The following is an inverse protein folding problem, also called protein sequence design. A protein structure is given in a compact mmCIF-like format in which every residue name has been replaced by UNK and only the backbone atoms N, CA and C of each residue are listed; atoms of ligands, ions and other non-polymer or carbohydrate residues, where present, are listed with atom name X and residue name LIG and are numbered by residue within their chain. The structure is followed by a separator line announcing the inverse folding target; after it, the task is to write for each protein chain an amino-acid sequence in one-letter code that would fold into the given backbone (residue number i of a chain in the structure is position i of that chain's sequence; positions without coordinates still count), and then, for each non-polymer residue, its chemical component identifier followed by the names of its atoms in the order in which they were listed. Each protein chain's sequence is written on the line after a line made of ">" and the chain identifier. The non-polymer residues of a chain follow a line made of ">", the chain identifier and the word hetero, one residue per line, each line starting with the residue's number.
data_IF_026725501967
#
_entry.id   IF_026725501967
#
_cell.length_a   1.000
_cell.length_b   1.000
_cell.length_c   1.000
_cell.angle_alpha   90.00
_cell.angle_beta   90.00
_cell.angle_gamma   90.00
#
_symmetry.space_group_name_H-M   'P 1'
#
loop_
_entity.id
_entity.type
_entity.pdbx_description
1 polymer ?
#
# COMPACT_ATOMS: atom_id res chain seq x y z
N UNK A 1 19.76 -7.05 -7.91
CA UNK A 1 20.39 -5.79 -7.56
C UNK A 1 19.76 -5.57 -5.86
N UNK A 2 20.59 -4.98 -5.09
CA UNK A 2 20.51 -4.62 -3.74
C UNK A 2 19.15 -4.18 -3.29
N UNK A 3 18.04 -5.08 -2.56
CA UNK A 3 16.88 -4.52 -1.68
C UNK A 3 17.08 -3.30 -0.77
N UNK A 4 16.39 -2.68 -1.12
CA UNK A 4 16.26 -1.37 -0.20
C UNK A 4 14.86 -1.87 0.65
N UNK A 5 15.13 -1.11 1.88
CA UNK A 5 13.80 -0.60 3.09
C UNK A 5 13.76 0.71 2.96
N UNK A 6 12.11 0.41 2.65
CA UNK A 6 11.28 1.94 2.64
C UNK A 6 10.43 1.54 3.40
N UNK A 7 9.66 3.26 4.22
CA UNK A 7 9.35 3.15 4.76
C UNK A 7 7.98 4.23 4.17
N UNK A 8 6.71 3.51 4.07
CA UNK A 8 5.06 3.63 3.28
C UNK A 8 4.23 4.07 5.00
N UNK A 9 3.62 5.20 4.69
CA UNK A 9 3.78 5.62 5.80
C UNK A 9 1.99 7.57 4.71
N UNK A 10 0.73 7.53 5.83
CA UNK A 10 -0.12 8.57 5.31
C UNK A 10 0.60 9.89 6.05
N UNK A 11 0.06 11.21 4.99
CA UNK A 11 0.51 12.24 5.34
C UNK A 11 -0.32 12.34 6.15
N UNK A 12 0.49 13.05 7.55
CA UNK A 12 0.07 13.81 9.00
C UNK A 12 -0.99 15.01 8.97
N UNK A 13 -0.89 15.71 7.82
CA UNK A 13 -2.27 16.70 8.16
C UNK A 13 -3.63 16.30 7.66
N UNK A 14 -4.27 17.01 8.58
CA UNK A 14 -5.83 17.07 8.75
C UNK A 14 -6.79 17.10 7.56
N UNK A 15 -6.47 17.85 6.60
CA UNK A 15 -6.76 17.59 5.85
C UNK A 15 -6.73 17.36 4.27
N UNK A 16 -6.18 16.90 4.02
CA UNK A 16 -5.55 15.87 2.70
C UNK A 16 -5.14 14.50 2.98
N UNK A 17 -5.40 13.38 2.97
CA UNK A 17 -4.69 12.13 3.55
C UNK A 17 -3.97 11.82 1.90
N UNK A 18 -3.03 12.48 1.73
CA UNK A 18 -1.73 11.52 1.01
C UNK A 18 -1.13 10.71 1.56
N UNK A 19 -0.44 9.75 0.72
CA UNK A 19 0.51 9.09 1.08
C UNK A 19 1.93 8.42 0.76
N UNK A 20 3.46 8.29 1.48
CA UNK A 20 4.41 8.54 0.97
C UNK A 20 5.28 7.26 1.38
N UNK A 21 6.43 7.24 0.43
CA UNK A 21 7.11 6.67 1.24
C UNK A 21 8.47 7.08 1.48
N UNK A 22 9.56 6.96 2.23
CA UNK A 22 10.91 7.26 2.56
C UNK A 22 12.03 6.20 2.37
N UNK A 23 13.15 6.62 2.02
CA UNK A 23 14.11 5.39 1.90
C UNK A 23 14.74 5.37 3.67
N UNK A 24 15.85 4.64 4.12
CA UNK A 24 16.33 4.61 5.27
C UNK A 24 16.39 5.69 6.33
N UNK A 25 17.06 6.60 4.97
CA UNK A 25 17.35 8.39 5.15
C UNK A 25 16.48 9.39 5.72
N UNK A 26 15.11 8.82 5.71
CA UNK A 26 13.98 9.59 5.50
C UNK A 26 13.88 10.44 4.56
N UNK A 27 14.29 10.14 3.41
CA UNK A 27 13.92 11.25 1.85
C UNK A 27 13.04 10.83 1.36
N UNK A 28 12.00 11.43 1.16
CA UNK A 28 10.91 10.98 0.30
C UNK A 28 11.25 10.70 -0.74
N UNK A 29 11.11 9.43 -1.47
CA UNK A 29 11.06 8.43 -2.64
C UNK A 29 9.95 8.71 -3.22
N UNK A 30 9.04 8.37 -3.23
CA UNK A 30 7.87 8.06 -3.61
C UNK A 30 6.26 9.16 -2.88
N UNK A 31 5.45 9.81 -3.37
CA UNK A 31 4.94 10.27 -2.76
C UNK A 31 3.34 9.70 -3.63
N UNK A 32 1.89 9.60 -3.24
CA UNK A 32 0.61 9.62 -3.80
C UNK A 32 0.03 10.98 -3.12
N UNK A 33 -0.04 11.93 -3.79
CA UNK A 33 -0.58 13.28 -3.29
C UNK A 33 -1.88 13.49 -3.29
N UNK A 34 -3.07 13.48 -2.69
CA UNK A 34 -3.96 13.95 -3.01
C UNK A 34 -4.52 15.56 -4.03
N UNK A 35 -4.82 15.18 -4.90
CA UNK A 35 -5.24 16.23 -5.50
C UNK A 35 -6.55 16.98 -5.31
N UNK A 36 -7.67 15.95 -5.10
CA UNK A 36 -8.98 16.18 -5.04
C UNK A 36 -9.52 15.16 -4.34
N UNK A 37 -10.08 15.55 -3.40
CA UNK A 37 -11.58 14.84 -2.10
C UNK A 37 -12.55 14.77 -2.65
N UNK A 38 -13.11 14.26 -3.75
CA UNK A 38 -14.77 14.57 -3.84
C UNK A 38 -15.59 14.54 -2.97
N UNK A 39 -16.89 14.96 -2.92
CA UNK A 39 -17.88 14.56 -1.95
C UNK A 39 -18.80 13.55 -2.49
N UNK A 40 -18.30 13.35 -3.80
CA UNK A 40 -19.24 12.34 -4.19
C UNK A 40 -17.90 11.52 -5.63
N UNK A 41 -17.76 10.19 -5.54
CA UNK A 41 -17.05 9.67 -6.69
C UNK A 41 -15.42 9.18 -6.51
N UNK A 42 -14.81 8.91 -7.54
CA UNK A 42 -13.09 8.91 -7.24
C UNK A 42 -12.31 9.56 -7.07
N UNK A 43 -11.65 9.68 -5.59
CA UNK A 43 -10.75 10.42 -5.46
C UNK A 43 -9.31 10.85 -6.65
N UNK A 44 -8.99 11.96 -7.06
CA UNK A 44 -7.80 11.65 -7.72
C UNK A 44 -6.05 12.16 -6.68
N UNK A 45 -5.08 11.15 -7.41
CA UNK A 45 -3.52 11.19 -6.60
C UNK A 45 -3.25 11.48 -7.99
N UNK A 46 -2.40 12.48 -7.41
CA UNK A 46 -0.86 12.45 -7.81
C UNK A 46 0.01 11.72 -7.73
N UNK A 47 0.75 10.36 -8.28
CA UNK A 47 2.12 9.79 -7.90
C UNK A 47 3.02 10.41 -8.41
N UNK A 48 3.83 10.49 -7.60
CA UNK A 48 5.20 11.38 -8.06
C UNK A 48 6.47 10.19 -7.50
N UNK A 49 7.27 9.86 -7.86
CA UNK A 49 8.29 9.12 -8.40
C UNK A 49 9.43 10.05 -8.03
N UNK A 50 10.05 10.45 -6.82
CA UNK A 50 11.18 11.26 -6.68
C UNK A 50 12.61 10.90 -6.83
N UNK A 51 12.76 9.46 -7.25
CA UNK A 51 14.11 8.81 -7.58
C UNK A 51 14.20 9.29 -9.15
N UNK A 52 12.84 8.96 -10.41
CA UNK A 52 12.82 9.22 -11.18
C UNK A 52 12.43 10.49 -11.59
N UNK A 53 12.37 11.17 -11.22
CA UNK A 53 11.07 12.21 -11.53
C UNK A 53 9.98 12.33 -12.25
N UNK A 54 9.52 11.30 -12.65
CA UNK A 54 8.31 10.85 -12.99
C UNK A 54 7.23 11.33 -12.47
N UNK A 55 5.78 11.34 -13.09
CA UNK A 55 4.65 11.85 -12.30
C UNK A 55 3.37 11.21 -13.38
N UNK A 56 2.20 10.86 -12.05
CA UNK A 56 1.09 10.41 -12.94
C UNK A 56 0.09 10.68 -11.99
N UNK A 57 -1.25 11.39 -12.76
CA UNK A 57 -2.44 11.54 -12.17
C UNK A 57 -3.47 9.84 -12.11
N UNK A 58 -3.75 9.52 -11.11
CA UNK A 58 -4.87 8.65 -11.43
C UNK A 58 -6.15 8.14 -10.32
N UNK A 59 -7.29 7.31 -10.50
CA UNK A 59 -8.27 7.97 -9.75
C UNK A 59 -8.39 6.83 -9.27
N UNK A 60 -8.74 7.20 -8.00
CA UNK A 60 -8.97 6.23 -6.55
C UNK A 60 -10.13 5.82 -6.30
N UNK A 61 -11.27 5.06 -6.64
CA UNK A 61 -12.49 4.57 -5.94
C UNK A 61 -12.11 4.58 -4.29
N UNK A 62 -13.94 4.78 -3.88
CA UNK A 62 -13.92 4.14 -2.67
C UNK A 62 -13.46 2.95 -2.58
N UNK A 63 -13.15 2.44 -1.30
CA UNK A 63 -13.15 0.73 -1.16
C UNK A 63 -14.27 0.24 -0.67
N UNK A 64 -14.31 -1.19 -1.06
CA UNK A 64 -15.58 -1.99 -0.84
C UNK A 64 -15.22 -3.19 -0.23
N UNK A 65 -15.76 -3.38 0.92
CA UNK A 65 -16.02 -4.84 0.96
C UNK A 65 -16.25 -5.79 0.83
N UNK A 66 -15.78 -6.91 0.25
CA UNK A 66 -17.12 -8.56 0.41
C UNK A 66 -17.31 -9.00 1.92
N UNK A 67 -18.65 -9.13 2.33
CA UNK A 67 -18.65 -9.46 3.50
C UNK A 67 -18.70 -10.93 3.06
N UNK A 68 -18.08 -11.89 3.92
CA UNK A 68 -18.41 -13.20 4.03
C UNK A 68 -17.97 -13.64 5.35
N UNK A 69 -19.33 -14.02 5.97
CA UNK A 69 -19.77 -15.09 6.81
C UNK A 69 -18.67 -16.26 7.32
N UNK A 70 -17.28 -15.86 7.80
CA UNK A 70 -16.42 -16.64 8.45
C UNK A 70 -15.40 -16.63 9.09
N UNK A 71 -14.62 -17.04 10.61
CA UNK A 71 -14.16 -16.62 11.47
C UNK A 71 -12.63 -16.68 11.59
N UNK A 72 -12.21 -16.65 10.47
CA UNK A 72 -11.09 -17.11 9.95
C UNK A 72 -10.18 -16.73 8.82
N UNK A 73 -10.57 -15.14 7.86
CA UNK A 73 -10.63 -15.22 6.69
C UNK A 73 -9.46 -14.04 6.63
N UNK A 74 -8.21 -14.07 6.33
CA UNK A 74 -7.13 -13.05 6.21
C UNK A 74 -7.40 -11.83 5.31
N UNK A 75 -7.80 -11.15 6.03
CA UNK A 75 -8.75 -9.57 5.67
C UNK A 75 -8.20 -8.41 4.83
N UNK A 76 -6.55 -8.32 4.22
CA UNK A 76 -6.72 -7.07 3.02
C UNK A 76 -7.17 -7.06 2.15
N UNK A 77 -7.28 -8.50 1.72
CA UNK A 77 -7.43 -8.68 0.05
C UNK A 77 -9.01 -8.65 0.04
N UNK A 78 -9.72 -8.89 0.98
CA UNK A 78 -11.33 -8.86 0.47
C UNK A 78 -12.11 -7.67 0.72
N UNK A 79 -11.65 -6.48 0.65
CA UNK A 79 -11.48 -5.13 0.14
C UNK A 79 -10.88 -4.83 -1.15
N UNK A 80 -11.44 -4.14 -1.89
CA UNK A 80 -10.82 -3.27 -3.07
C UNK A 80 -11.85 -2.63 -3.69
N UNK A 81 -10.77 -1.38 -4.68
CA UNK A 81 -11.33 0.07 -4.78
C UNK A 81 -10.85 -0.02 -6.16
N UNK A 82 -11.94 0.87 -6.77
CA UNK A 82 -11.35 1.24 -8.74
C UNK A 82 -10.07 1.84 -8.85
N UNK A 83 -9.34 1.92 -9.23
CA UNK A 83 -8.05 2.56 -9.76
C UNK A 83 -8.33 2.56 -11.17
N UNK A 84 -7.63 3.84 -11.60
CA UNK A 84 -8.35 3.92 -13.22
C UNK A 84 -9.67 3.42 -13.79
N UNK A 85 -10.76 2.92 -13.14
CA UNK A 85 -11.46 1.99 -13.74
C UNK A 85 -11.45 0.93 -13.27
N UNK A 86 -10.62 0.27 -12.87
CA UNK A 86 -10.67 -1.25 -13.04
C UNK A 86 -10.27 -1.67 -11.75
N UNK A 87 -10.63 -2.53 -11.35
CA UNK A 87 -10.64 -3.37 -9.86
C UNK A 87 -8.81 -3.69 -9.43
N UNK A 88 -8.39 -2.80 -8.60
CA UNK A 88 -6.96 -2.78 -8.24
C UNK A 88 -6.70 -3.97 -7.98
N UNK A 89 -6.96 -5.04 -7.42
CA UNK A 89 -6.13 -6.32 -7.98
C UNK A 89 -6.27 -7.05 -8.77
N UNK A 90 -7.38 -7.13 -9.83
CA UNK A 90 -7.02 -7.28 -10.83
C UNK A 90 -6.56 -6.69 -11.85
N UNK A 91 -5.78 -5.10 -12.04
CA UNK A 91 -5.19 -4.41 -12.32
C UNK A 91 -3.52 -5.40 -11.71
N UNK A 92 -3.69 -5.45 -10.62
CA UNK A 92 -2.15 -5.93 -9.87
C UNK A 92 -1.99 -7.34 -10.65
N UNK A 93 -2.87 -8.01 -10.39
CA UNK A 93 -2.65 -9.44 -10.97
C UNK A 93 -2.46 -9.49 -12.43
N UNK A 94 -3.20 -8.76 -13.28
CA UNK A 94 -2.67 -8.59 -14.82
C UNK A 94 -1.51 -8.18 -14.66
N UNK A 95 -0.98 -7.04 -14.52
CA UNK A 95 0.53 -7.16 -14.24
C UNK A 95 1.89 -8.40 -13.64
N UNK A 96 0.64 -9.55 -13.55
CA UNK A 96 1.61 -10.45 -13.20
C UNK A 96 2.28 -10.46 -11.40
N UNK A 97 1.42 -9.48 -10.68
CA UNK A 97 1.60 -9.48 -9.24
C UNK A 97 0.85 -10.62 -8.69
N UNK A 98 1.36 -11.14 -7.40
CA UNK A 98 1.09 -11.84 -6.71
C UNK A 98 1.60 -12.00 -4.86
N UNK A 99 0.19 -11.85 -4.54
CA UNK A 99 0.42 -11.17 -2.82
C UNK A 99 0.36 -12.79 -2.42
N UNK A 100 0.95 -13.29 -1.22
CA UNK A 100 1.42 -14.32 0.08
C UNK A 100 0.81 -13.29 1.33
N UNK A 101 -0.34 -13.34 1.63
CA UNK A 101 0.05 -13.07 3.13
C UNK A 101 0.53 -13.77 3.96
N UNK A 102 0.51 -13.57 5.18
CA UNK A 102 1.23 -14.33 6.60
C UNK A 102 1.07 -13.22 7.63
N UNK A 103 0.62 -13.78 8.85
CA UNK A 103 1.25 -13.40 10.18
C UNK A 103 2.11 -13.84 11.05
N UNK A 104 2.92 -12.92 11.42
CA UNK A 104 4.21 -13.13 11.75
C UNK A 104 3.54 -13.27 13.58
N UNK A 105 4.24 -14.65 13.96
CA UNK A 105 3.85 -15.10 15.57
C UNK A 105 4.31 -14.15 16.36
N UNK A 106 5.47 -13.85 15.88
CA UNK A 106 6.55 -12.99 17.37
C UNK A 106 5.69 -11.42 17.23
N UNK A 107 5.08 -10.77 16.27
CA UNK A 107 4.58 -9.58 15.93
C UNK A 107 2.85 -9.72 15.68
N UNK A 108 2.41 -9.15 16.70
CA UNK A 108 0.87 -9.18 15.94
C UNK A 108 0.72 -7.83 14.95
N UNK A 109 1.12 -8.51 13.30
CA UNK A 109 1.23 -7.90 12.11
C UNK A 109 1.22 -8.74 11.02
N UNK A 110 0.84 -7.74 9.90
CA UNK A 110 0.67 -8.47 8.55
C UNK A 110 1.97 -8.23 7.76
N UNK A 111 2.29 -9.47 7.18
CA UNK A 111 3.43 -9.14 6.44
C UNK A 111 2.63 -9.90 5.38
N UNK A 112 3.21 -9.49 4.14
CA UNK A 112 3.17 -9.96 2.74
C UNK A 112 4.23 -10.11 1.59
N UNK A 113 4.52 -11.24 0.79
CA UNK A 113 5.35 -11.68 -0.04
C UNK A 113 4.62 -11.12 -1.31
N UNK A 114 5.30 -10.42 -1.64
CA UNK A 114 5.13 -10.10 -3.41
C UNK A 114 6.24 -10.21 -4.26
N UNK A 115 5.28 -11.15 -5.26
CA UNK A 115 6.50 -11.75 -6.83
C UNK A 115 6.01 -11.18 -7.56
N UNK A 116 6.48 -10.75 -8.70
CA UNK A 116 6.38 -10.56 -10.06
C UNK A 116 6.59 -11.47 -11.08
N UNK A 117 5.53 -12.20 -11.64
CA UNK A 117 5.94 -12.80 -12.33
C UNK A 117 6.73 -14.16 -11.73
N UNK A 118 6.29 -14.68 -10.92
CA UNK A 118 6.75 -15.67 -10.43
C UNK A 118 8.08 -15.41 -9.73
N UNK A 119 8.52 -14.17 -9.65
CA UNK A 119 10.00 -13.94 -9.24
C UNK A 119 10.10 -12.80 -7.72
N UNK A 120 10.36 -12.74 -6.56
CA UNK A 120 10.31 -12.20 -5.51
C UNK A 120 10.63 -10.82 -5.96
N UNK A 121 10.01 -9.84 -5.45
CA UNK A 121 10.11 -8.76 -5.64
C UNK A 121 9.99 -7.76 -4.93
N UNK A 122 8.88 -7.82 -3.97
CA UNK A 122 9.04 -7.40 -2.48
C UNK A 122 8.68 -8.05 -1.20
N UNK A 123 8.98 -7.69 -0.98
CA UNK A 123 8.15 -7.95 0.98
C UNK A 123 7.57 -6.46 1.75
N UNK A 124 6.32 -6.72 2.50
CA UNK A 124 5.47 -5.48 3.00
C UNK A 124 5.49 -6.43 4.10
N UNK A 125 5.59 -5.32 5.28
CA UNK A 125 5.02 -5.58 6.38
C UNK A 125 4.59 -4.67 7.34
N UNK A 126 3.44 -4.52 8.03
CA UNK A 126 2.90 -3.47 8.80
C UNK A 126 4.10 -2.95 9.86
N UNK A 127 4.56 -2.02 10.09
CA UNK A 127 4.90 -1.31 11.31
C UNK A 127 4.73 -0.35 11.76
N UNK A 128 5.44 -0.09 13.07
CA UNK A 128 4.51 1.09 13.87
C UNK A 128 5.46 2.24 13.38
N UNK A 129 4.10 3.47 13.51
CA UNK A 129 4.77 4.63 12.98
C UNK A 129 5.94 5.08 13.78
N UNK A 130 6.46 4.59 14.75
CA UNK A 130 7.77 5.12 15.68
C UNK A 130 8.95 3.52 15.41
N UNK A 131 8.78 2.90 14.47
CA UNK A 131 9.56 1.88 13.97
C UNK A 131 9.60 0.62 15.32
N UNK A 132 8.87 1.04 15.86
CA UNK A 132 8.83 -0.11 17.25
C UNK A 132 7.83 -1.46 17.19
N UNK A 133 8.50 -2.34 18.19
CA UNK A 133 7.97 -3.68 18.11
C UNK A 133 6.26 -3.41 18.63
N UNK A 134 5.55 -2.76 18.85
CA UNK A 134 4.23 -2.66 19.47
C UNK A 134 3.31 -3.48 18.91
N UNK A 135 1.97 -3.34 19.85
CA UNK A 135 1.04 -3.97 18.71
C UNK A 135 0.36 -3.35 17.57
N UNK A 136 0.59 -3.27 16.37
CA UNK A 136 0.13 -2.33 15.18
C UNK A 136 -1.30 -2.93 15.13
N UNK A 137 -2.64 -2.28 15.43
CA UNK A 137 -3.26 -1.87 15.10
C UNK A 137 -3.54 -0.76 14.04
N UNK A 138 -4.39 -1.37 12.51
CA UNK A 138 -4.31 0.17 12.13
C UNK A 138 -2.98 -0.07 10.55
N UNK A 139 -3.27 -0.55 9.45
CA UNK A 139 -2.08 -1.09 8.41
C UNK A 139 -1.83 0.10 7.86
N UNK A 140 -2.01 1.83 8.13
CA UNK A 140 -1.39 2.91 7.70
C UNK A 140 0.08 3.04 7.34
N UNK A 141 0.66 2.45 8.43
CA UNK A 141 2.07 2.13 8.19
C UNK A 141 2.74 1.19 7.62
N UNK A 142 3.66 1.00 6.81
CA UNK A 142 3.56 -0.42 6.12
C UNK A 142 5.86 -0.17 5.94
N UNK A 143 6.22 -0.91 6.14
CA UNK A 143 8.11 -1.51 6.26
C UNK A 143 8.05 -2.30 4.61
N UNK A 144 8.62 -1.79 3.82
CA UNK A 144 8.69 -2.19 2.27
C UNK A 144 10.04 -2.76 1.89
N UNK A 145 10.46 -3.84 1.96
CA UNK A 145 11.66 -4.32 1.21
C UNK A 145 11.65 -4.45 -0.14
N UNK A 146 11.91 -3.47 -1.43
CA UNK A 146 12.01 -4.30 -2.39
C UNK A 146 13.45 -3.69 -2.94
N UNK A 147 13.56 -4.05 -4.48
CA UNK A 147 14.64 -2.98 -5.37
C UNK A 147 14.36 -1.93 -6.29
N UNK A 148 15.17 -1.08 -6.26
CA UNK A 148 14.54 0.42 -6.81
C UNK A 148 14.02 0.40 -7.93
N UNK A 149 14.28 -0.45 -8.91
CA UNK A 149 13.45 -0.78 -9.90
C UNK A 149 12.47 -1.27 -9.96
N UNK A 150 11.94 -1.91 -8.60
CA UNK A 150 10.30 -2.25 -8.71
C UNK A 150 9.67 -1.41 -7.71
N UNK A 151 10.09 -0.18 -7.42
CA UNK A 151 9.40 0.73 -6.59
C UNK A 151 8.34 1.32 -6.93
N UNK A 152 8.08 1.76 -8.06
CA UNK A 152 6.95 1.79 -8.68
C UNK A 152 5.36 0.99 -8.32
N UNK A 153 5.99 -0.53 -8.78
CA UNK A 153 4.87 -1.48 -8.43
C UNK A 153 4.39 -1.73 -6.60
N UNK A 154 5.67 -1.98 -6.18
CA UNK A 154 6.02 -1.81 -4.73
C UNK A 154 5.22 -0.98 -4.39
N UNK A 155 5.31 0.49 -4.18
CA UNK A 155 4.49 1.84 -4.19
C UNK A 155 2.96 1.44 -4.25
N UNK A 156 2.60 1.05 -5.38
CA UNK A 156 1.11 1.04 -5.83
C UNK A 156 0.63 -0.36 -4.71
N UNK A 157 1.35 -1.63 -4.47
CA UNK A 157 1.24 -2.63 -3.99
C UNK A 157 0.49 -1.87 -2.35
N UNK A 158 1.89 -1.26 -1.70
CA UNK A 158 1.58 -1.14 -0.64
C UNK A 158 0.29 -0.34 -0.19
N UNK A 159 0.20 1.12 -1.44
CA UNK A 159 -0.79 1.82 -1.71
C UNK A 159 -2.40 1.38 -1.47
N UNK A 160 -1.92 -0.01 -2.11
CA UNK A 160 -3.68 -0.51 -2.52
C UNK A 160 -3.72 -1.19 -0.96
N UNK A 161 -2.62 -2.01 -0.47
CA UNK A 161 -3.00 -2.68 1.22
C UNK A 161 -3.09 -1.68 2.33
N UNK A 162 -2.60 -0.62 2.07
CA UNK A 162 -3.16 0.49 3.12
C UNK A 162 -4.24 0.55 2.98
N UNK A 163 -4.73 1.17 1.95
CA UNK A 163 -6.29 1.79 1.58
C UNK A 163 -7.22 0.61 2.00
N UNK A 164 -7.17 -0.61 1.88
CA UNK A 164 -7.94 -1.64 1.76
C UNK A 164 -8.05 -2.14 2.97
N UNK A 165 -7.18 -2.00 3.91
CA UNK A 165 -6.74 -2.25 5.23
C UNK A 165 -7.65 -0.92 6.60
N UNK A 166 -7.73 -0.09 5.75
CA UNK A 166 -8.39 1.65 6.45
C UNK A 166 -9.77 1.10 6.38
N UNK A 167 -10.20 0.27 5.90
CA UNK A 167 -12.00 0.09 5.66
C UNK A 167 -12.14 -0.30 6.92
N UNK A 168 -11.75 -0.88 7.77
CA UNK A 168 -12.14 -1.69 8.69
C UNK A 168 -12.39 -1.17 10.36
N UNK A 169 -12.61 0.50 10.36
CA UNK A 169 -12.50 1.02 11.14
C UNK A 169 -13.51 2.24 11.20
N UNK A 170 -14.30 2.28 9.93
CA UNK A 170 -15.65 3.67 9.91
C UNK A 170 -16.72 2.67 10.00
#
# INVERSE_FOLDING_TARGET
>A
MADHTYFFQPEKKILKQGFFMTDEDKNVVYEAKMLKQPILGAMEFEFINHITGQSGVHKVGHTVTTETSGLFEFFSIKSSFKYDGENIWDYLHDQGIRIDSSIAGDRIGMSYHISLKGKDMAEIATASPDGGNGLITGASWLKVTAAEEDIDLAFLTAFSIARTDQSFYD
#
